data_IF_791978988426
#
_entry.id   IF_791978988426
#
_cell.length_a   1.000
_cell.length_b   1.000
_cell.length_c   1.000
_cell.angle_alpha   90.00
_cell.angle_beta   90.00
_cell.angle_gamma   90.00
#
_symmetry.space_group_name_H-M   'P 1'
#
loop_
_entity.id
_entity.type
_entity.pdbx_description
1 polymer ?
#
# COMPACT_ATOMS: atom_id res chain seq x y z
N UNK A 1 -49.59 -25.63 -32.40
CA UNK A 1 -49.72 -24.08 -31.32
C UNK A 1 -49.57 -23.98 -30.21
N UNK A 2 -48.85 -23.26 -29.81
CA UNK A 2 -48.47 -23.27 -27.96
C UNK A 2 -49.55 -22.91 -26.97
N UNK A 3 -48.92 -23.29 -25.77
CA UNK A 3 -48.30 -22.55 -24.88
C UNK A 3 -48.44 -23.35 -23.65
N UNK A 4 -47.65 -23.22 -22.98
CA UNK A 4 -47.45 -23.26 -21.36
C UNK A 4 -47.61 -21.80 -20.59
N UNK A 5 -48.73 -22.14 -19.64
CA UNK A 5 -48.60 -20.94 -18.76
C UNK A 5 -47.96 -21.32 -17.05
N UNK A 6 -47.56 -20.53 -16.70
CA UNK A 6 -46.96 -20.70 -15.50
C UNK A 6 -47.76 -21.32 -13.93
N UNK A 7 -46.76 -21.60 -13.05
CA UNK A 7 -47.42 -22.05 -11.65
C UNK A 7 -46.51 -20.94 -11.26
N UNK A 8 -47.57 -19.86 -9.88
CA UNK A 8 -47.16 -19.28 -8.81
C UNK A 8 -47.09 -19.65 -7.95
N UNK A 9 -46.43 -19.28 -6.74
CA UNK A 9 -45.93 -19.19 -5.27
C UNK A 9 -47.14 -19.04 -4.57
N UNK A 10 -47.09 -20.03 -3.74
CA UNK A 10 -47.63 -20.54 -2.43
C UNK A 10 -47.23 -18.77 -1.11
N UNK A 11 -48.37 -18.54 -1.18
CA UNK A 11 -47.64 -17.26 0.25
C UNK A 11 -48.19 -18.47 1.78
N UNK A 12 -47.75 -17.86 2.95
CA UNK A 12 -48.31 -17.74 4.41
C UNK A 12 -48.52 -16.21 4.31
N UNK A 13 -49.64 -15.51 4.86
CA UNK A 13 -49.55 -14.50 5.33
C UNK A 13 -49.78 -14.66 6.97
N UNK A 14 -49.52 -13.50 7.71
CA UNK A 14 -50.00 -12.82 8.81
C UNK A 14 -50.10 -11.30 9.55
N UNK A 15 -51.08 -10.47 8.69
CA UNK A 15 -51.33 -9.11 9.47
C UNK A 15 -51.63 -9.12 10.91
N UNK A 16 -50.87 -8.02 11.42
CA UNK A 16 -50.89 -6.42 11.20
C UNK A 16 -51.93 -5.69 12.18
N UNK A 17 -51.98 -4.85 12.89
CA UNK A 17 -52.55 -3.99 13.56
C UNK A 17 -52.11 -3.03 14.75
N UNK A 18 -51.59 -1.89 15.64
CA UNK A 18 -51.47 -0.78 15.26
C UNK A 18 -51.99 0.15 16.56
N UNK A 19 -51.44 1.27 16.26
CA UNK A 19 -51.12 2.68 15.32
C UNK A 19 -51.40 3.81 16.40
N UNK A 20 -50.27 4.90 16.13
CA UNK A 20 -50.37 6.45 16.15
C UNK A 20 -50.33 6.80 17.66
N UNK A 21 -49.13 7.75 17.63
CA UNK A 21 -48.98 9.13 17.00
C UNK A 21 -48.03 10.00 18.04
N UNK A 22 -47.25 10.56 17.17
CA UNK A 22 -46.26 11.76 17.99
C UNK A 22 -46.87 13.08 18.31
N UNK A 23 -46.27 13.90 19.33
CA UNK A 23 -45.71 15.63 19.22
C UNK A 23 -46.82 16.35 19.37
N UNK A 24 -46.04 17.27 20.29
CA UNK A 24 -47.23 18.38 21.11
C UNK A 24 -46.38 19.03 21.98
N UNK A 25 -45.57 19.65 22.40
CA UNK A 25 -44.88 20.78 23.70
C UNK A 25 -46.33 21.41 23.96
N UNK A 26 -45.82 21.68 25.37
CA UNK A 26 -46.50 22.85 25.93
C UNK A 26 -45.38 23.51 27.46
N UNK A 27 -45.06 24.70 27.85
CA UNK A 27 -44.34 25.60 28.68
C UNK A 27 -45.47 26.05 29.54
N UNK A 28 -44.71 25.97 30.98
CA UNK A 28 -44.62 27.54 31.88
C UNK A 28 -45.62 27.38 33.35
N UNK A 29 -45.04 27.78 34.17
CA UNK A 29 -45.34 28.43 35.19
C UNK A 29 -46.47 28.21 36.01
N UNK A 30 -46.75 28.10 37.39
CA UNK A 30 -45.65 28.67 38.67
C UNK A 30 -45.99 28.08 39.64
N UNK A 31 -45.12 27.71 40.65
CA UNK A 31 -44.46 28.85 42.16
C UNK A 31 -44.83 27.65 43.21
N UNK A 32 -43.51 27.69 44.34
CA UNK A 32 -42.87 27.57 45.39
C UNK A 32 -43.73 26.29 46.33
N UNK A 33 -43.51 25.49 47.18
CA UNK A 33 -41.60 25.83 47.94
C UNK A 33 -41.80 24.87 48.91
N UNK A 34 -40.08 24.63 49.00
CA UNK A 34 -39.43 23.85 49.98
C UNK A 34 -38.54 23.14 49.48
N UNK A 35 -37.43 22.86 50.05
CA UNK A 35 -36.07 21.53 50.36
C UNK A 35 -35.58 20.81 49.37
N UNK A 36 -33.94 21.51 48.93
CA UNK A 36 -32.72 20.65 48.99
C UNK A 36 -32.90 19.55 47.97
N UNK A 37 -32.14 19.63 46.65
CA UNK A 37 -30.94 19.65 46.24
C UNK A 37 -30.50 18.69 46.57
N UNK A 38 -30.44 17.92 45.37
CA UNK A 38 -29.03 17.27 44.44
C UNK A 38 -29.35 16.10 43.52
N UNK A 39 -29.83 16.57 42.58
CA UNK A 39 -30.01 15.27 41.99
C UNK A 39 -29.01 14.99 41.05
N UNK A 40 -28.37 13.82 41.27
CA UNK A 40 -27.41 13.24 40.41
C UNK A 40 -27.88 12.76 39.22
N UNK A 41 -26.99 13.33 37.77
CA UNK A 41 -27.27 13.08 36.31
C UNK A 41 -26.92 11.53 36.19
N UNK A 42 -28.15 11.03 36.03
CA UNK A 42 -27.49 9.80 35.05
C UNK A 42 -27.66 9.80 33.64
N UNK A 43 -26.52 10.46 32.82
CA UNK A 43 -25.97 10.03 31.92
C UNK A 43 -25.67 8.86 31.43
N UNK A 44 -26.43 7.96 30.64
CA UNK A 44 -27.00 7.08 30.59
C UNK A 44 -25.19 6.71 29.33
N UNK A 45 -24.68 5.70 30.29
CA UNK A 45 -23.57 4.69 29.52
C UNK A 45 -24.35 4.42 28.20
N UNK A 46 -23.23 5.27 27.14
CA UNK A 46 -23.08 4.17 25.69
C UNK A 46 -21.63 3.75 25.87
N UNK A 47 -21.96 2.34 25.88
CA UNK A 47 -20.89 1.63 25.90
C UNK A 47 -20.35 1.85 24.22
N UNK A 48 -19.19 2.34 24.70
CA UNK A 48 -17.60 2.31 23.63
C UNK A 48 -17.68 1.07 23.84
N UNK A 49 -18.34 0.82 22.72
CA UNK A 49 -16.83 -0.84 22.02
C UNK A 49 -15.42 0.10 21.48
N UNK A 50 -14.85 0.22 22.55
CA UNK A 50 -13.09 -0.04 21.97
C UNK A 50 -13.02 -1.09 21.02
N UNK A 51 -12.70 -0.43 20.10
CA UNK A 51 -12.20 -1.67 18.98
C UNK A 51 -10.90 -2.52 19.46
N UNK A 52 -10.79 -3.77 20.03
CA UNK A 52 -10.05 -4.52 20.18
C UNK A 52 -8.97 -4.44 19.17
N UNK A 53 -8.28 -3.31 18.83
CA UNK A 53 -7.20 -4.28 17.55
C UNK A 53 -6.46 -5.18 17.62
N UNK A 54 -6.85 -5.97 16.69
CA UNK A 54 -6.89 -7.40 16.83
C UNK A 54 -5.34 -7.60 17.03
N UNK A 55 -4.52 -8.12 17.86
CA UNK A 55 -2.99 -8.03 17.95
C UNK A 55 -2.19 -9.69 16.80
N UNK A 56 -1.63 -9.01 15.97
CA UNK A 56 -0.90 -10.24 15.59
C UNK A 56 0.15 -10.58 16.76
N UNK A 57 0.08 -12.10 17.00
CA UNK A 57 1.11 -12.60 17.05
C UNK A 57 2.74 -12.51 16.48
N UNK A 58 3.51 -12.88 16.92
CA UNK A 58 5.01 -13.19 16.42
C UNK A 58 5.39 -14.69 16.85
N UNK A 59 6.32 -15.45 16.23
CA UNK A 59 6.89 -16.86 16.13
C UNK A 59 8.01 -16.67 15.88
N UNK A 60 9.04 -16.34 16.87
CA UNK A 60 10.51 -16.01 16.52
C UNK A 60 10.85 -17.30 15.62
N UNK A 61 11.62 -16.74 14.60
CA UNK A 61 12.28 -17.78 13.34
C UNK A 61 13.58 -18.33 14.36
N UNK A 62 12.74 -19.84 14.24
CA UNK A 62 13.49 -20.74 15.25
C UNK A 62 15.22 -21.18 14.86
N UNK A 63 15.21 -21.44 13.18
CA UNK A 63 16.06 -21.28 12.95
C UNK A 63 16.29 -19.98 11.82
N UNK A 64 17.26 -18.99 12.36
CA UNK A 64 17.22 -17.41 11.77
C UNK A 64 18.22 -17.62 10.23
N UNK A 65 18.86 -18.76 10.01
CA UNK A 65 19.68 -18.85 9.12
C UNK A 65 18.80 -19.49 7.98
N UNK A 66 17.57 -19.64 8.26
CA UNK A 66 16.71 -19.81 6.47
C UNK A 66 16.53 -18.45 5.97
N UNK A 67 16.56 -17.51 6.74
CA UNK A 67 16.51 -15.73 6.45
C UNK A 67 17.14 -15.24 6.21
N UNK A 68 17.63 -14.33 5.09
CA UNK A 68 18.81 -13.83 4.95
C UNK A 68 18.48 -12.29 4.43
N UNK A 69 18.75 -11.82 5.41
CA UNK A 69 18.76 -9.72 5.40
C UNK A 69 19.57 -9.40 4.54
N UNK A 70 19.17 -9.14 3.15
CA UNK A 70 20.17 -9.03 2.05
C UNK A 70 20.16 -7.32 1.52
N UNK A 71 21.62 -6.51 1.83
CA UNK A 71 21.72 -5.67 0.91
C UNK A 71 21.98 -6.12 -0.28
N UNK A 72 21.31 -5.06 -1.41
CA UNK A 72 21.83 -5.14 -2.78
C UNK A 72 21.84 -4.03 -3.71
N UNK A 73 22.45 -4.07 -4.46
CA UNK A 73 22.52 -3.11 -6.00
C UNK A 73 21.67 -2.44 -5.95
N UNK A 74 20.67 -1.29 -6.48
CA UNK A 74 19.31 -0.57 -6.93
C UNK A 74 19.84 0.32 -8.28
N UNK A 75 18.51 1.11 -7.87
CA UNK A 75 18.32 1.97 -9.00
C UNK A 75 19.47 3.15 -8.76
N UNK A 76 19.48 4.08 -9.71
CA UNK A 76 20.51 6.01 -9.68
C UNK A 76 20.03 5.98 -8.01
N UNK A 77 18.50 6.14 -8.49
CA UNK A 77 17.64 6.82 -7.01
C UNK A 77 17.46 5.73 -6.08
N UNK A 78 17.62 4.61 -5.95
CA UNK A 78 17.73 4.12 -4.64
C UNK A 78 19.07 2.92 -4.97
N UNK A 79 19.95 3.44 -5.04
CA UNK A 79 21.17 2.67 -4.98
C UNK A 79 21.26 1.55 -4.22
N UNK A 80 20.75 1.49 -3.30
CA UNK A 80 20.67 0.38 -2.01
C UNK A 80 19.80 -0.45 -1.96
N UNK A 81 19.26 -1.62 -2.20
CA UNK A 81 18.14 -2.17 -1.84
C UNK A 81 18.21 -3.18 -0.77
N UNK A 82 17.15 -3.25 -0.31
CA UNK A 82 16.92 -4.35 0.91
C UNK A 82 15.60 -5.50 0.81
N UNK A 83 16.30 -6.44 0.90
CA UNK A 83 15.38 -7.38 1.11
C UNK A 83 15.22 -8.64 1.72
N UNK A 84 14.44 -9.64 2.22
CA UNK A 84 14.65 -10.82 2.81
C UNK A 84 14.28 -11.68 2.16
N UNK A 85 14.94 -12.94 2.02
CA UNK A 85 15.20 -14.19 1.18
C UNK A 85 15.27 -15.17 2.40
N UNK A 86 14.24 -16.05 1.70
CA UNK A 86 13.86 -17.57 3.17
C UNK A 86 14.09 -18.77 1.80
N UNK A 87 15.03 -19.31 2.82
CA UNK A 87 15.12 -20.85 2.27
C UNK A 87 13.95 -21.47 2.34
N UNK A 88 13.14 -21.94 1.28
CA UNK A 88 11.70 -22.39 2.17
C UNK A 88 11.70 -24.34 2.16
N UNK A 89 12.72 -24.91 0.96
CA UNK A 89 12.96 -26.33 1.44
C UNK A 89 14.47 -26.26 1.37
N UNK A 90 14.82 -27.61 1.15
CA UNK A 90 16.59 -28.04 1.21
C UNK A 90 17.03 -28.61 -0.28
N UNK A 91 15.95 -28.90 -1.04
CA UNK A 91 16.17 -29.01 -2.45
C UNK A 91 17.23 -28.45 -3.20
N UNK A 92 17.31 -27.25 -2.89
CA UNK A 92 18.68 -26.88 -3.11
C UNK A 92 18.87 -25.24 -2.27
N UNK A 93 20.12 -24.52 -1.96
CA UNK A 93 21.02 -23.55 -1.27
C UNK A 93 19.99 -22.28 -2.26
N UNK A 94 19.21 -21.31 -1.23
CA UNK A 94 19.07 -19.93 -2.37
C UNK A 94 20.09 -19.11 -2.50
N UNK A 95 21.48 -19.09 -1.31
CA UNK A 95 22.22 -18.49 -1.57
C UNK A 95 23.37 -18.92 -1.09
N UNK A 96 24.83 -18.46 -1.33
CA UNK A 96 26.05 -18.82 -0.64
C UNK A 96 26.52 -17.85 0.25
N UNK A 97 27.55 -18.28 0.45
CA UNK A 97 28.47 -16.84 1.23
C UNK A 97 29.69 -17.10 1.03
N UNK A 98 30.43 -16.77 0.03
CA UNK A 98 31.80 -17.44 -0.03
C UNK A 98 32.75 -17.00 0.72
N UNK A 99 32.56 -15.30 1.32
CA UNK A 99 32.89 -15.06 2.44
C UNK A 99 32.02 -14.32 3.40
N UNK A 100 32.71 -14.14 4.29
CA UNK A 100 31.55 -13.19 5.62
C UNK A 100 31.32 -12.23 5.08
N UNK A 101 29.64 -11.86 4.80
CA UNK A 101 29.12 -10.72 4.28
C UNK A 101 29.05 -10.68 2.81
N UNK A 102 29.46 -11.53 2.33
CA UNK A 102 29.41 -11.18 0.75
C UNK A 102 28.33 -12.17 0.47
N UNK A 103 27.36 -12.14 -0.42
CA UNK A 103 26.14 -13.27 -1.00
C UNK A 103 26.40 -13.58 -2.57
N UNK A 104 26.16 -14.70 -2.73
CA UNK A 104 25.80 -15.31 -3.95
C UNK A 104 24.98 -15.13 -4.34
N UNK A 105 23.94 -14.55 -5.31
CA UNK A 105 22.65 -14.51 -5.19
C UNK A 105 22.03 -16.17 -6.02
N UNK A 106 22.26 -17.51 -5.38
CA UNK A 106 21.76 -18.56 -6.07
C UNK A 106 20.60 -18.80 -6.76
N UNK A 107 19.46 -17.95 -5.86
CA UNK A 107 18.05 -18.03 -6.07
C UNK A 107 17.81 -17.50 -7.84
N UNK A 108 18.61 -16.69 -8.39
CA UNK A 108 18.41 -16.08 -9.32
C UNK A 108 19.21 -16.94 -10.42
N UNK A 109 19.63 -18.35 -9.99
CA UNK A 109 20.04 -18.91 -11.17
C UNK A 109 19.23 -20.19 -11.38
N UNK A 110 18.18 -20.30 -11.03
CA UNK A 110 17.12 -21.73 -11.22
C UNK A 110 15.66 -21.10 -10.93
N UNK A 111 14.96 -21.83 -11.51
CA UNK A 111 13.14 -21.71 -10.83
C UNK A 111 13.14 -22.00 -9.60
N UNK A 112 12.93 -20.94 -8.39
CA UNK A 112 13.19 -20.62 -6.98
C UNK A 112 11.86 -21.57 -6.39
N UNK A 113 11.08 -21.14 -7.51
CA UNK A 113 9.37 -21.62 -6.79
C UNK A 113 9.46 -23.19 -5.62
N UNK A 114 8.79 -22.74 -4.86
CA UNK A 114 9.07 -23.79 -3.48
C UNK A 114 10.26 -23.91 -2.72
N UNK A 115 11.42 -23.22 -3.54
CA UNK A 115 13.06 -23.68 -2.75
C UNK A 115 12.79 -22.53 -1.66
N UNK A 116 12.49 -21.02 -2.79
CA UNK A 116 13.34 -19.65 -1.95
C UNK A 116 11.74 -18.86 -1.78
N UNK A 117 11.68 -18.33 -1.09
CA UNK A 117 10.44 -17.09 -0.61
C UNK A 117 11.51 -15.98 -0.92
N UNK A 118 10.98 -14.57 -1.52
CA UNK A 118 11.50 -13.36 -1.33
C UNK A 118 10.32 -12.29 -0.84
N UNK A 119 10.86 -11.18 0.10
CA UNK A 119 10.02 -10.43 0.80
C UNK A 119 11.07 -9.39 0.26
N UNK A 120 10.29 -8.58 -0.23
CA UNK A 120 10.91 -7.14 -1.21
C UNK A 120 10.00 -5.90 -0.73
N UNK A 121 8.94 -6.22 -0.29
CA UNK A 121 8.07 -4.53 -0.01
C UNK A 121 7.92 -4.34 1.60
N UNK A 122 6.62 -3.20 1.65
CA UNK A 122 6.32 -3.77 3.36
C UNK A 122 5.03 -4.29 3.32
N UNK A 123 4.87 -5.12 2.27
CA UNK A 123 3.74 -6.17 2.38
C UNK A 123 4.38 -7.51 2.99
N UNK A 124 5.63 -7.72 2.68
CA UNK A 124 6.30 -9.01 3.68
C UNK A 124 7.39 -8.73 4.43
N UNK A 125 7.48 -7.38 4.66
CA UNK A 125 8.40 -7.37 6.02
C UNK A 125 7.89 -5.69 6.77
N UNK A 126 7.37 -6.02 7.91
CA UNK A 126 7.61 -4.65 8.87
C UNK A 126 9.00 -4.53 10.18
N UNK A 127 8.84 -3.15 10.91
CA UNK A 127 9.42 -3.33 11.82
C UNK A 127 8.38 -3.37 13.43
N UNK A 128 8.98 -4.42 14.38
CA UNK A 128 7.70 -4.57 15.85
C UNK A 128 8.96 -3.91 16.66
N UNK A 129 8.77 -3.77 17.63
CA UNK A 129 9.24 -3.03 18.88
C UNK A 129 8.46 -3.34 20.18
N UNK A 130 8.51 -3.84 21.43
CA UNK A 130 7.71 -4.67 22.27
C UNK A 130 6.52 -4.88 22.01
N UNK A 131 6.44 -5.84 20.96
CA UNK A 131 4.85 -6.60 20.47
C UNK A 131 3.85 -5.51 19.35
N UNK A 132 4.68 -4.00 19.33
CA UNK A 132 4.03 -3.23 18.33
C UNK A 132 4.54 -2.91 17.33
N UNK A 133 3.88 -3.45 16.19
CA UNK A 133 4.25 -3.08 14.49
C UNK A 133 4.20 -2.00 14.04
N UNK A 134 5.42 -1.58 13.50
CA UNK A 134 5.47 0.18 13.53
C UNK A 134 5.19 -0.26 11.72
N UNK A 135 4.70 -0.94 10.88
CA UNK A 135 4.77 -0.86 9.56
C UNK A 135 4.39 0.94 8.91
N UNK A 136 3.20 1.05 9.81
CA UNK A 136 2.62 2.51 9.56
C UNK A 136 3.70 3.67 10.26
N UNK A 137 4.51 3.32 10.89
CA UNK A 137 5.30 4.34 11.32
C UNK A 137 6.60 4.63 10.99
N UNK A 138 7.29 3.34 10.04
CA UNK A 138 8.46 3.21 9.86
C UNK A 138 8.51 2.68 8.51
N UNK A 139 9.13 2.88 7.39
CA UNK A 139 9.85 2.09 6.23
C UNK A 139 11.38 1.81 6.51
N UNK A 140 11.87 0.52 5.73
CA UNK A 140 13.29 0.58 5.80
C UNK A 140 13.81 0.68 4.84
N UNK A 141 15.17 1.38 4.85
CA UNK A 141 15.65 2.15 4.21
C UNK A 141 17.17 1.63 4.77
N UNK A 142 18.13 1.46 3.65
CA UNK A 142 19.63 1.05 3.49
C UNK A 142 20.16 2.39 2.92
N UNK A 143 21.03 2.91 3.88
CA UNK A 143 21.95 3.58 3.48
C UNK A 143 23.53 4.12 3.74
N UNK A 144 23.98 3.88 2.99
CA UNK A 144 26.00 4.38 3.66
C UNK A 144 26.01 4.83 4.37
N UNK A 145 26.92 4.13 5.03
CA UNK A 145 27.29 4.93 6.40
C UNK A 145 29.00 4.32 7.09
N UNK A 146 29.70 5.32 6.69
CA UNK A 146 31.47 4.43 6.62
C UNK A 146 32.03 3.64 5.29
N UNK A 147 31.94 2.48 6.19
CA UNK A 147 32.18 1.35 4.89
C UNK A 147 31.37 0.30 5.19
N UNK A 148 30.53 0.87 5.75
CA UNK A 148 28.93 -0.23 5.96
C UNK A 148 27.66 0.44 5.20
N UNK A 149 26.42 -0.57 4.47
CA UNK A 149 25.52 -0.33 4.70
C UNK A 149 24.61 -0.35 5.73
N UNK A 150 24.11 0.90 6.09
CA UNK A 150 23.06 0.39 7.58
C UNK A 150 21.95 0.16 6.58
N UNK A 151 20.98 -0.60 7.81
CA UNK A 151 19.49 -0.56 7.36
C UNK A 151 18.83 0.11 8.54
N UNK A 152 18.50 1.35 8.37
CA UNK A 152 17.64 2.09 9.11
C UNK A 152 15.76 2.06 8.95
N UNK A 153 15.32 1.67 9.96
CA UNK A 153 14.02 2.44 10.39
C UNK A 153 13.79 3.87 9.94
N UNK A 154 13.44 4.67 8.88
CA UNK A 154 13.14 6.08 8.90
C UNK A 154 11.73 6.00 9.11
N UNK A 155 11.30 7.29 9.54
CA UNK A 155 9.92 7.52 9.82
C UNK A 155 9.19 7.76 8.49
N UNK A 156 8.14 7.38 8.46
CA UNK A 156 7.17 8.20 7.48
C UNK A 156 6.56 9.24 7.73
N UNK A 157 6.09 10.23 6.75
CA UNK A 157 5.62 11.32 6.80
C UNK A 157 4.69 11.51 7.96
N UNK A 158 3.81 10.20 8.41
CA UNK A 158 2.57 10.37 9.54
C UNK A 158 3.59 10.08 10.98
N UNK A 159 4.46 9.56 10.79
CA UNK A 159 5.00 9.38 11.98
C UNK A 159 5.52 11.09 12.85
N UNK A 160 4.99 11.26 13.94
CA UNK A 160 5.33 12.41 15.10
C UNK A 160 6.91 12.81 15.16
N UNK A 161 7.40 11.88 15.40
CA UNK A 161 8.65 11.44 16.44
C UNK A 161 10.03 11.99 15.76
N UNK A 162 10.17 11.80 13.98
CA UNK A 162 10.73 11.96 12.78
C UNK A 162 12.26 11.43 13.49
N UNK A 163 12.33 10.75 14.67
CA UNK A 163 13.95 10.24 14.99
C UNK A 163 14.19 8.71 14.20
N UNK A 164 15.26 7.99 13.46
CA UNK A 164 15.30 7.06 12.78
C UNK A 164 15.90 5.58 13.71
N UNK A 165 15.68 5.00 13.16
CA UNK A 165 15.93 3.57 14.51
C UNK A 165 17.21 2.84 13.41
N UNK A 166 18.06 2.43 14.10
CA UNK A 166 19.37 1.71 13.23
C UNK A 166 18.71 -0.09 13.67
N UNK A 167 19.01 -0.84 12.80
CA UNK A 167 18.14 -2.04 13.03
C UNK A 167 19.15 -2.90 12.68
N UNK A 168 20.06 -2.53 11.48
CA UNK A 168 21.36 -3.69 11.18
C UNK A 168 22.35 -2.63 9.92
N UNK A 169 23.53 -3.95 9.88
CA UNK A 169 24.40 -3.18 8.90
C UNK A 169 24.49 -4.51 8.52
N UNK A 170 25.61 -4.25 7.55
CA UNK A 170 26.91 -4.61 6.71
C UNK A 170 27.76 -4.96 7.43
N UNK A 171 28.90 -5.66 7.71
CA UNK A 171 30.46 -5.45 8.10
C UNK A 171 31.49 -5.03 6.78
N UNK A 172 31.12 -3.85 6.38
CA UNK A 172 31.73 -3.80 4.75
C UNK A 172 30.77 -3.77 3.47
N UNK A 173 31.46 -3.62 2.70
CA UNK A 173 30.80 -3.23 1.40
C UNK A 173 30.83 -5.04 0.41
N UNK A 174 30.44 -5.46 -0.02
CA UNK A 174 30.86 -6.36 -0.92
C UNK A 174 30.95 -6.02 -1.82
N UNK A 175 31.81 -7.24 -2.71
CA UNK A 175 32.29 -7.01 -4.14
C UNK A 175 31.64 -7.60 -5.45
N UNK A 176 31.07 -8.66 -4.47
CA UNK A 176 29.45 -8.81 -6.00
C UNK A 176 28.32 -8.10 -5.78
N UNK A 177 28.64 -6.82 -4.93
CA UNK A 177 27.13 -6.53 -5.05
C UNK A 177 25.93 -6.65 -3.82
N UNK A 178 26.38 -7.76 -3.75
CA UNK A 178 25.17 -8.23 -2.78
C UNK A 178 25.63 -8.68 -1.37
N UNK A 179 25.07 -8.03 -0.22
CA UNK A 179 25.99 -8.30 0.90
C UNK A 179 24.81 -8.45 2.24
N UNK A 180 24.91 -9.30 3.27
CA UNK A 180 24.17 -9.75 4.14
C UNK A 180 24.36 -7.91 5.62
N UNK A 181 22.87 -8.09 5.53
CA UNK A 181 22.67 -7.42 6.32
C UNK A 181 23.23 -7.93 7.55
N UNK A 182 23.43 -7.71 9.24
CA UNK A 182 23.42 -8.23 10.57
C UNK A 182 22.43 -7.55 11.09
N UNK A 183 21.65 -7.78 12.23
CA UNK A 183 20.78 -7.38 12.86
C UNK A 183 21.43 -6.34 13.83
N UNK A 184 21.25 -5.28 14.84
CA UNK A 184 21.81 -4.71 15.86
C UNK A 184 21.79 -5.94 17.11
N UNK A 185 22.61 -5.46 17.68
CA UNK A 185 21.99 -5.95 19.15
C UNK A 185 20.61 -5.34 19.72
N UNK A 186 19.81 -7.12 19.82
CA UNK A 186 18.40 -6.59 20.62
C UNK A 186 17.12 -7.10 19.23
N UNK A 187 17.88 -7.01 18.29
CA UNK A 187 16.91 -6.82 16.97
C UNK A 187 16.94 -8.81 16.87
N UNK A 188 15.94 -9.39 15.93
CA UNK A 188 15.80 -10.83 15.37
C UNK A 188 14.38 -10.73 14.37
N UNK A 189 14.76 -11.97 13.66
CA UNK A 189 13.23 -12.13 13.08
C UNK A 189 12.41 -13.08 13.57
N UNK A 190 11.32 -12.79 13.58
CA UNK A 190 9.86 -13.47 13.76
C UNK A 190 9.02 -13.32 12.53
N UNK A 191 8.58 -14.78 12.26
CA UNK A 191 7.56 -14.61 11.16
C UNK A 191 5.80 -14.16 12.18
N UNK A 192 5.16 -13.20 11.44
CA UNK A 192 3.67 -12.80 11.62
C UNK A 192 2.74 -13.97 11.90
N UNK A 193 2.26 -14.34 13.02
CA UNK A 193 1.31 -15.36 13.49
C UNK A 193 -0.15 -15.12 13.55
N UNK A 194 -0.90 -16.08 13.61
CA UNK A 194 -2.72 -15.47 13.67
C UNK A 194 -2.85 -16.72 13.96
N UNK A 195 -3.86 -16.53 14.90
CA UNK A 195 -4.47 -17.95 15.46
C UNK A 195 -3.58 -19.71 15.22
N UNK A 196 -2.46 -19.03 15.90
CA UNK A 196 -1.19 -20.26 15.55
C UNK A 196 -0.78 -20.64 14.48
N UNK A 197 -1.17 -19.84 13.72
CA UNK A 197 -0.46 -19.55 11.80
C UNK A 197 0.65 -19.20 11.45
N UNK A 198 1.44 -19.44 11.06
CA UNK A 198 2.61 -18.69 10.46
C UNK A 198 2.69 -18.07 9.11
N UNK A 199 2.72 -16.30 9.09
CA UNK A 199 2.44 -15.85 7.85
C UNK A 199 3.46 -15.94 7.23
N UNK A 200 3.55 -15.73 5.80
CA UNK A 200 4.45 -14.99 5.17
C UNK A 200 5.31 -13.57 5.54
N UNK A 201 4.70 -12.67 6.09
CA UNK A 201 5.39 -11.75 6.75
C UNK A 201 6.58 -11.73 7.36
N UNK A 202 7.34 -11.34 7.61
CA UNK A 202 8.99 -11.13 8.57
C UNK A 202 8.59 -9.92 9.42
N UNK A 203 8.61 -10.27 10.50
CA UNK A 203 8.93 -8.79 11.44
C UNK A 203 10.85 -8.94 11.90
N UNK A 204 11.02 -7.77 11.47
CA UNK A 204 12.86 -7.61 12.29
C UNK A 204 12.11 -6.91 13.63
N UNK A 205 12.10 -7.69 14.17
CA UNK A 205 11.82 -7.42 16.06
C UNK A 205 12.71 -7.18 17.00
N UNK A 206 12.43 -6.09 18.12
CA UNK A 206 12.59 -6.04 19.27
C UNK A 206 11.94 -5.52 20.99
N UNK A 207 12.18 -6.26 21.42
CA UNK A 207 11.68 -6.49 23.11
C UNK A 207 11.92 -5.10 23.54
N UNK A 208 12.84 -3.86 23.39
CA UNK A 208 12.64 -3.35 23.98
C UNK A 208 11.90 -2.18 23.03
N UNK A 209 11.16 -1.04 24.27
CA UNK A 209 10.04 -0.16 23.96
C UNK A 209 10.71 0.89 22.87
N UNK A 210 9.74 1.27 21.79
CA UNK A 210 10.11 2.38 20.63
C UNK A 210 10.71 3.50 21.09
N UNK A 211 10.26 4.30 22.32
CA UNK A 211 11.01 5.35 23.20
C UNK A 211 11.89 5.24 23.36
N UNK A 212 12.25 4.11 24.08
CA UNK A 212 13.55 3.82 24.49
C UNK A 212 14.76 3.32 23.23
N UNK A 213 14.27 2.78 22.68
CA UNK A 213 15.48 2.70 21.36
C UNK A 213 15.61 4.11 20.85
N UNK A 214 15.37 4.32 20.72
CA UNK A 214 15.33 6.02 20.21
C UNK A 214 16.47 6.86 20.59
N UNK A 215 15.54 7.10 21.91
CA UNK A 215 16.94 7.47 22.84
C UNK A 215 17.97 6.78 23.52
N UNK A 216 18.23 5.61 23.21
CA UNK A 216 19.66 4.56 23.04
C UNK A 216 20.24 4.93 22.12
N UNK A 217 19.41 5.63 20.56
CA UNK A 217 20.08 5.73 19.70
C UNK A 217 20.60 7.47 19.27
N UNK A 218 19.95 7.99 20.68
CA UNK A 218 19.99 9.42 20.22
C UNK A 218 21.03 10.28 19.69
N UNK A 219 22.49 9.35 19.48
CA UNK A 219 23.89 10.45 19.32
C UNK A 219 24.45 9.81 17.69
N UNK A 220 23.77 10.28 16.93
CA UNK A 220 24.34 9.94 15.43
C UNK A 220 25.33 11.26 15.41
N UNK A 221 26.37 10.76 15.66
CA UNK A 221 27.88 12.43 14.99
C UNK A 221 27.35 13.12 14.20
N UNK A 222 27.63 14.42 14.78
CA UNK A 222 26.86 15.95 13.88
C UNK A 222 28.52 15.48 12.29
N UNK A 223 28.02 15.66 11.60
CA UNK A 223 29.58 15.78 10.66
C UNK A 223 30.15 16.99 10.67
N UNK A 224 30.93 16.93 11.01
CA UNK A 224 32.29 17.82 11.20
C UNK A 224 32.87 18.61 10.07
N UNK A 225 31.94 20.30 10.06
CA UNK A 225 31.77 21.38 8.31
C UNK A 225 33.61 20.74 7.98
N UNK A 226 33.93 19.50 7.40
CA UNK A 226 35.24 20.27 6.19
C UNK A 226 35.05 21.20 5.30
N UNK A 227 35.98 21.88 5.08
CA UNK A 227 35.93 22.71 4.05
C UNK A 227 36.03 22.03 2.30
N UNK A 228 35.13 22.40 1.18
CA UNK A 228 35.01 22.29 0.10
C UNK A 228 35.00 23.75 -0.45
N UNK A 229 36.09 24.17 -1.54
CA UNK A 229 36.27 26.02 -1.97
C UNK A 229 34.96 25.89 -2.78
N UNK A 230 34.32 27.28 -3.49
CA UNK A 230 33.03 26.83 -4.10
C UNK A 230 33.41 26.78 -5.75
N UNK A 231 32.46 25.72 -6.09
CA UNK A 231 32.36 25.61 -7.62
C UNK A 231 31.28 26.13 -7.94
N UNK A 232 31.15 27.35 -8.71
CA UNK A 232 29.46 27.63 -9.13
C UNK A 232 29.54 26.63 -10.72
N UNK A 233 28.89 25.30 -10.79
CA UNK A 233 28.15 25.09 -12.41
C UNK A 233 26.86 24.90 -12.15
N UNK A 234 26.51 25.34 -13.00
CA UNK A 234 24.66 25.29 -13.61
C UNK A 234 23.99 23.54 -13.46
N UNK A 235 23.19 23.20 -13.13
CA UNK A 235 22.37 22.20 -13.19
C UNK A 235 22.44 21.01 -14.33
N UNK A 236 22.69 19.77 -14.01
CA UNK A 236 22.82 18.72 -15.09
C UNK A 236 21.22 17.85 -14.45
N UNK A 237 20.40 17.38 -15.42
CA UNK A 237 19.70 16.51 -15.30
C UNK A 237 19.93 15.58 -14.29
N UNK A 238 19.20 15.26 -13.13
CA UNK A 238 19.38 13.86 -12.70
C UNK A 238 19.58 12.57 -13.65
N UNK A 239 20.36 11.76 -13.28
CA UNK A 239 20.16 10.47 -14.22
C UNK A 239 18.76 9.61 -14.12
N UNK A 240 18.08 9.08 -14.78
CA UNK A 240 17.13 8.56 -14.71
C UNK A 240 17.68 7.51 -14.11
N UNK A 241 16.97 6.74 -12.70
CA UNK A 241 16.95 5.64 -11.76
C UNK A 241 17.38 4.49 -12.33
N UNK A 242 16.97 3.96 -13.70
CA UNK A 242 16.62 2.71 -14.17
C UNK A 242 17.64 3.14 -15.44
N UNK A 243 18.57 2.10 -16.01
CA UNK A 243 19.22 2.15 -17.71
C UNK A 243 18.45 2.31 -18.87
N UNK A 244 17.24 1.39 -18.38
CA UNK A 244 16.09 1.28 -19.49
C UNK A 244 15.01 1.84 -19.71
N UNK A 245 14.94 3.22 -18.73
CA UNK A 245 14.23 4.64 -18.85
C UNK A 245 14.64 5.18 -19.89
N UNK A 246 15.86 5.02 -20.40
CA UNK A 246 16.11 6.39 -21.06
C UNK A 246 16.18 6.44 -22.40
N UNK A 247 15.19 7.48 -22.33
CA UNK A 247 14.05 8.35 -23.65
C UNK A 247 12.62 7.45 -23.21
N UNK A 248 12.46 6.48 -22.44
CA UNK A 248 10.97 6.47 -22.65
C UNK A 248 10.28 7.28 -21.58
N UNK A 249 9.05 8.08 -22.14
CA UNK A 249 7.99 9.02 -22.27
C UNK A 249 7.35 9.57 -20.58
N UNK A 250 7.64 8.10 -20.01
CA UNK A 250 7.26 8.35 -18.63
C UNK A 250 8.80 8.66 -17.61
N UNK A 251 9.76 8.57 -18.07
CA UNK A 251 10.80 8.18 -17.43
C UNK A 251 10.89 9.18 -15.86
N UNK A 252 10.40 10.06 -15.94
CA UNK A 252 10.01 11.35 -14.72
C UNK A 252 9.13 10.89 -13.51
N UNK A 253 7.90 10.03 -14.17
CA UNK A 253 6.73 9.55 -13.18
C UNK A 253 7.40 8.29 -12.45
N UNK A 254 8.02 7.23 -13.32
CA UNK A 254 8.80 6.25 -12.96
C UNK A 254 9.88 6.57 -11.80
N UNK A 255 10.64 7.36 -11.76
CA UNK A 255 11.07 7.92 -11.10
C UNK A 255 10.64 8.31 -9.73
N UNK A 256 9.94 8.93 -9.86
CA UNK A 256 8.86 9.62 -8.76
C UNK A 256 8.07 8.40 -8.05
N UNK A 257 7.30 7.86 -9.32
CA UNK A 257 6.82 6.40 -8.52
C UNK A 257 7.90 5.44 -7.91
N UNK A 258 8.97 5.49 -7.97
CA UNK A 258 10.27 4.54 -7.50
C UNK A 258 10.10 5.59 -5.99
N UNK A 259 10.58 6.60 -6.33
CA UNK A 259 10.89 7.08 -4.69
C UNK A 259 9.84 7.09 -3.56
N UNK A 260 8.77 7.39 -4.12
CA UNK A 260 7.21 6.78 -3.43
C UNK A 260 7.06 5.75 -3.25
N UNK A 261 7.75 4.67 -3.22
CA UNK A 261 7.69 3.42 -3.09
C UNK A 261 6.26 2.63 -3.56
N UNK A 262 6.29 3.35 -4.41
CA UNK A 262 4.45 2.80 -5.51
C UNK A 262 4.95 1.72 -5.86
N UNK A 263 6.18 2.04 -6.54
CA UNK A 263 7.07 0.42 -7.46
C UNK A 263 8.33 0.51 -7.17
N UNK A 264 8.68 -0.85 -7.70
CA UNK A 264 10.06 -1.05 -7.45
C UNK A 264 10.12 -1.57 -8.96
N UNK A 265 11.84 -1.59 -9.12
CA UNK A 265 12.32 -2.47 -10.63
C UNK A 265 12.58 -3.73 -10.09
N UNK A 266 13.19 -4.64 -11.19
CA UNK A 266 13.90 -5.95 -11.49
C UNK A 266 15.43 -5.64 -10.64
N UNK A 267 15.94 -7.28 -10.33
CA UNK A 267 16.56 -7.20 -9.53
C UNK A 267 18.46 -7.28 -10.34
N UNK A 268 17.93 -7.13 -11.19
CA UNK A 268 18.96 -6.74 -12.65
C UNK A 268 19.33 -5.07 -12.92
N UNK A 269 18.68 -4.15 -12.33
CA UNK A 269 18.75 -2.88 -11.88
C UNK A 269 17.92 -2.36 -12.91
N UNK A 270 16.93 -2.74 -13.97
CA UNK A 270 15.88 -2.81 -14.90
C UNK A 270 14.95 -1.82 -14.50
N UNK A 271 13.58 -1.62 -15.04
CA UNK A 271 12.74 -0.94 -14.97
C UNK A 271 11.68 -2.04 -15.38
N UNK A 272 11.76 -2.63 -16.49
CA UNK A 272 10.93 -2.99 -17.82
C UNK A 272 9.71 -2.23 -18.22
N UNK A 273 9.60 -0.80 -18.39
CA UNK A 273 8.47 -0.22 -18.65
C UNK A 273 7.74 -0.65 -19.77
N UNK A 274 7.71 -1.15 -20.74
CA UNK A 274 6.98 -2.11 -21.49
C UNK A 274 6.31 -3.66 -21.28
N UNK A 275 6.76 -4.20 -20.02
CA UNK A 275 6.26 -5.41 -19.52
C UNK A 275 4.67 -4.78 -19.03
N UNK A 276 3.93 -5.61 -19.57
CA UNK A 276 2.27 -6.14 -18.57
C UNK A 276 2.26 -6.09 -17.39
N UNK A 277 1.06 -5.67 -16.93
CA UNK A 277 1.14 -5.53 -15.51
C UNK A 277 0.13 -6.36 -15.35
N UNK A 278 0.06 -7.63 -13.92
CA UNK A 278 -1.16 -8.27 -13.77
C UNK A 278 -1.85 -7.53 -12.86
N UNK A 279 -3.18 -8.05 -12.58
CA UNK A 279 -4.84 -7.48 -12.02
C UNK A 279 -4.07 -6.93 -10.50
N UNK A 280 -3.21 -8.12 -10.14
CA UNK A 280 -2.78 -7.72 -8.73
C UNK A 280 -1.85 -6.89 -7.81
N UNK A 281 -1.03 -6.89 -9.50
CA UNK A 281 0.66 -5.83 -9.30
C UNK A 281 -0.57 -4.84 -9.31
N UNK A 282 -1.22 -4.17 -10.49
CA UNK A 282 -2.19 -3.01 -10.24
C UNK A 282 -2.67 -2.77 -9.17
N UNK A 283 -3.18 -3.87 -8.80
CA UNK A 283 -4.12 -3.26 -7.15
C UNK A 283 -3.34 -3.09 -6.07
N UNK A 284 -1.95 -3.74 -6.35
CA UNK A 284 -0.52 -3.34 -5.27
C UNK A 284 -0.38 -1.79 -5.54
N UNK A 285 0.11 -1.51 -6.71
CA UNK A 285 -0.14 -0.04 -6.88
C UNK A 285 -0.73 1.31 -6.66
N UNK A 286 -1.88 1.02 -7.03
CA UNK A 286 -3.20 1.87 -6.35
C UNK A 286 -3.41 1.57 -4.89
N UNK A 287 -3.17 0.65 -4.41
CA UNK A 287 -3.42 0.98 -2.95
C UNK A 287 -2.16 1.72 -2.06
N UNK A 288 -0.79 1.01 -2.49
CA UNK A 288 0.23 2.35 -2.24
C UNK A 288 -0.17 3.94 -2.61
N UNK A 289 -0.44 4.15 -3.35
CA UNK A 289 -1.03 5.32 -3.87
C UNK A 289 -2.07 6.02 -2.95
N UNK A 290 -2.57 5.54 -2.77
CA UNK A 290 -3.98 5.07 -1.77
C UNK A 290 -3.42 5.54 0.16
N UNK A 291 -2.89 4.54 0.05
CA UNK A 291 -2.02 5.18 1.54
C UNK A 291 -1.32 6.29 1.45
N UNK A 292 -1.03 7.05 0.51
CA UNK A 292 -0.13 8.35 0.49
C UNK A 292 -0.87 9.69 0.28
N UNK A 293 -2.68 9.60 0.26
CA UNK A 293 -3.46 10.26 -0.15
C UNK A 293 -5.29 10.17 0.98
N UNK A 294 -4.82 8.98 1.26
CA UNK A 294 -6.51 8.39 1.84
C UNK A 294 -6.16 9.03 3.09
N UNK A 295 -7.89 9.29 3.55
CA UNK A 295 -7.83 9.89 5.12
C UNK A 295 -7.23 8.95 6.36
N UNK A 296 -6.78 9.33 6.92
CA UNK A 296 -6.02 8.19 8.13
C UNK A 296 -7.19 7.66 8.90
N UNK A 297 -8.44 8.21 9.07
CA UNK A 297 -9.69 7.05 9.60
C UNK A 297 -10.36 6.42 8.67
N UNK A 298 -10.13 6.44 6.97
CA UNK A 298 -10.11 5.53 5.96
C UNK A 298 -8.81 4.32 6.40
N UNK A 299 -7.68 4.65 6.36
CA UNK A 299 -6.73 3.87 6.64
C UNK A 299 -6.68 3.22 7.88
N UNK A 300 -7.21 3.42 8.76
CA UNK A 300 -7.20 2.88 10.11
C UNK A 300 -8.24 1.93 10.11
N UNK A 301 -9.45 2.37 9.64
CA UNK A 301 -10.66 1.06 9.44
C UNK A 301 -10.47 -0.39 8.16
N UNK A 302 -9.27 -0.04 7.55
CA UNK A 302 -9.30 -1.19 6.61
C UNK A 302 -8.95 -2.39 7.32
N UNK A 303 -8.48 -3.59 6.77
CA UNK A 303 -7.75 -4.65 7.51
C UNK A 303 -6.51 -4.41 7.28
N UNK A 304 -5.86 -4.99 8.73
CA UNK A 304 -4.54 -4.92 8.50
C UNK A 304 -3.73 -6.71 8.06
N UNK A 305 -4.83 -7.80 7.93
CA UNK A 305 -4.71 -8.75 7.60
C UNK A 305 -5.94 -9.72 6.46
N UNK A 306 -5.39 -10.36 5.60
CA UNK A 306 -6.31 -11.59 4.94
C UNK A 306 -6.81 -12.26 5.96
N UNK A 307 -7.84 -12.70 6.46
CA UNK A 307 -8.40 -13.59 7.40
C UNK A 307 -9.16 -14.23 6.60
N UNK A 308 -9.92 -14.41 5.65
CA UNK A 308 -10.60 -15.25 5.03
C UNK A 308 -9.86 -14.52 3.32
N UNK A 309 -10.17 -15.84 2.48
CA UNK A 309 -9.92 -15.61 0.91
C UNK A 309 -10.95 -14.67 0.38
N UNK A 310 -10.19 -13.21 0.13
CA UNK A 310 -11.08 -12.17 -0.71
C UNK A 310 -11.72 -12.64 -1.66
N UNK A 311 -11.33 -13.41 -2.51
CA UNK A 311 -11.82 -13.86 -3.70
C UNK A 311 -11.64 -15.33 -3.58
N UNK A 312 -12.35 -16.14 -4.39
CA UNK A 312 -13.17 -17.68 -4.58
C UNK A 312 -11.27 -18.02 -4.83
N UNK A 313 -10.72 -17.58 -5.50
CA UNK A 313 -9.17 -17.82 -6.52
C UNK A 313 -8.14 -16.98 -5.81
N UNK A 314 -8.76 -16.34 -4.96
CA UNK A 314 -7.36 -15.17 -3.85
C UNK A 314 -7.18 -16.05 -2.67
N UNK A 315 -5.98 -16.80 -2.39
CA UNK A 315 -5.84 -17.66 -1.12
C UNK A 315 -5.69 -16.52 -0.12
N UNK A 316 -5.58 -16.36 1.31
CA UNK A 316 -5.15 -15.57 2.48
C UNK A 316 -3.53 -15.58 2.40
N UNK A 317 -3.01 -16.76 2.47
CA UNK A 317 -1.34 -16.69 1.65
C UNK A 317 -0.52 -15.61 0.87
N UNK A 318 -1.76 -15.54 -0.17
CA UNK A 318 -0.82 -15.02 -1.42
C UNK A 318 -0.26 -13.39 -1.09
N UNK A 319 0.65 -13.36 -1.81
CA UNK A 319 1.36 -11.79 -1.01
C UNK A 319 0.81 -10.48 -1.15
N UNK A 320 -0.54 -11.22 -2.33
CA UNK A 320 -1.44 -9.54 -3.27
C UNK A 320 -2.47 -9.66 -2.32
N UNK A 321 -2.91 -11.19 -1.35
CA UNK A 321 -4.44 -11.06 -0.64
C UNK A 321 -4.85 -9.65 0.17
N UNK A 322 -3.81 -9.48 0.99
CA UNK A 322 -3.97 -8.08 2.30
C UNK A 322 -4.55 -6.98 1.16
N UNK A 323 -3.63 -6.41 -0.03
CA UNK A 323 -3.85 -5.29 -0.82
C UNK A 323 -6.09 -5.49 -1.08
N UNK A 324 -5.99 -6.97 -1.62
CA UNK A 324 -6.85 -7.13 -2.61
C UNK A 324 -7.91 -7.19 -1.58
N UNK A 325 -7.56 -7.96 -0.61
CA UNK A 325 -9.09 -7.57 0.62
C UNK A 325 -9.59 -6.24 0.88
N UNK A 326 -8.42 -5.36 1.09
CA UNK A 326 -8.35 -4.01 1.39
C UNK A 326 -9.03 -2.94 0.49
N UNK A 327 -8.52 -2.92 -0.69
CA UNK A 327 -9.36 -2.81 -2.11
C UNK A 327 -10.41 -3.32 -2.40
N UNK A 328 -11.09 -4.28 -2.15
CA UNK A 328 -12.52 -5.42 -1.88
C UNK A 328 -13.26 -4.33 -0.78
N UNK A 329 -12.71 -4.40 0.09
CA UNK A 329 -13.88 -3.59 1.39
C UNK A 329 -14.04 -1.81 1.04
N UNK A 330 -13.18 -1.52 0.12
CA UNK A 330 -13.19 -0.28 -0.21
C UNK A 330 -13.91 0.04 -1.92
N UNK A 331 -14.27 -1.25 -2.21
CA UNK A 331 -15.17 -1.02 -3.28
C UNK A 331 -14.59 -0.65 -4.52
N UNK A 332 -13.03 -0.40 -4.36
CA UNK A 332 -12.17 -0.33 -5.45
C UNK A 332 -11.64 -1.39 -6.59
N UNK A 333 -12.12 -2.27 -5.92
CA UNK A 333 -12.10 -3.64 -7.07
C UNK A 333 -13.45 -4.56 -6.93
N UNK A 334 -14.32 -5.39 -7.69
CA UNK A 334 -15.05 -6.07 -7.67
C UNK A 334 -14.59 -7.47 -8.52
N UNK A 335 -15.10 -8.33 -7.92
CA UNK A 335 -14.92 -9.57 -9.21
C UNK A 335 -15.74 -9.96 -10.04
N UNK A 336 -15.42 -10.87 -10.77
CA UNK A 336 -15.98 -10.69 -12.74
C UNK A 336 -17.53 -10.81 -12.31
N UNK A 337 -18.51 -11.03 -12.61
CA UNK A 337 -19.83 -11.29 -12.86
C UNK A 337 -20.05 -12.34 -12.88
N UNK A 338 -20.86 -13.23 -11.90
CA UNK A 338 -21.12 -14.29 -12.38
C UNK A 338 -20.33 -15.95 -11.83
N UNK A 339 -19.31 -15.31 -11.12
CA UNK A 339 -17.87 -15.79 -11.44
C UNK A 339 -17.64 -15.80 -9.62
N UNK A 340 -17.50 -14.58 -9.51
CA UNK A 340 -17.09 -13.74 -8.17
C UNK A 340 -15.42 -13.60 -8.30
N UNK A 341 -14.26 -14.55 -8.88
CA UNK A 341 -13.30 -14.17 -9.53
C UNK A 341 -12.53 -13.36 -9.54
N UNK A 342 -11.37 -12.96 -9.02
CA UNK A 342 -10.83 -11.84 -9.41
C UNK A 342 -9.51 -11.99 -10.32
N UNK A 343 -8.96 -13.01 -10.27
CA UNK A 343 -8.17 -13.51 -12.07
C UNK A 343 -7.10 -13.01 -11.68
N UNK A 344 -6.34 -12.56 -10.29
CA UNK A 344 -5.34 -12.02 -9.79
C UNK A 344 -4.00 -12.07 -10.79
N UNK A 345 -3.63 -13.01 -11.36
CA UNK A 345 -2.53 -13.55 -12.37
C UNK A 345 -2.89 -12.80 -14.30
N UNK A 346 -3.95 -12.42 -14.10
CA UNK A 346 -4.28 -11.71 -15.57
C UNK A 346 -3.76 -10.72 -15.72
N UNK A 347 -3.64 -10.34 -16.88
CA UNK A 347 -2.96 -8.76 -17.49
C UNK A 347 -4.30 -8.21 -17.08
N UNK A 348 -4.26 -6.74 -16.53
CA UNK A 348 -4.90 -6.06 -16.94
C UNK A 348 -5.22 -4.61 -18.08
N UNK A 349 -6.15 -4.43 -18.53
CA UNK A 349 -6.48 -3.62 -19.38
C UNK A 349 -6.04 -1.96 -18.96
N UNK A 350 -5.38 -1.29 -19.58
CA UNK A 350 -5.51 -0.03 -19.70
C UNK A 350 -7.14 1.08 -19.20
N UNK A 351 -8.34 -0.06 -19.15
CA UNK A 351 -9.75 0.88 -19.37
C UNK A 351 -9.61 0.38 -17.37
N UNK A 352 -9.19 -0.80 -17.17
CA UNK A 352 -9.55 -1.25 -15.99
C UNK A 352 -8.46 -0.80 -14.84
N UNK A 353 -7.61 -0.37 -15.41
CA UNK A 353 -6.41 0.27 -14.27
C UNK A 353 -7.19 2.13 -14.44
N UNK A 354 -7.71 2.65 -15.40
CA UNK A 354 -8.52 3.87 -15.28
C UNK A 354 -9.86 3.67 -13.86
N UNK A 355 -10.83 2.45 -14.34
CA UNK A 355 -11.86 2.64 -13.27
C UNK A 355 -11.07 2.18 -11.84
N UNK A 356 -10.32 1.02 -11.40
CA UNK A 356 -9.61 1.12 -10.21
C UNK A 356 -8.93 2.57 -10.28
N UNK A 357 -8.13 3.54 -10.14
CA UNK A 357 -7.69 4.32 -10.06
C UNK A 357 -9.05 5.47 -9.31
N UNK A 358 -9.94 5.43 -10.65
CA UNK A 358 -11.35 6.21 -10.27
C UNK A 358 -11.53 6.11 -9.16
N UNK A 359 -12.04 4.96 -8.57
CA UNK A 359 -12.66 4.60 -7.20
C UNK A 359 -11.62 4.48 -6.45
N UNK A 360 -10.45 4.50 -6.31
CA UNK A 360 -9.64 4.57 -4.87
C UNK A 360 -9.31 6.47 -5.23
N UNK A 361 -9.83 7.14 -5.77
CA UNK A 361 -9.24 8.88 -6.13
C UNK A 361 -10.75 9.21 -4.96
N UNK A 362 -11.86 8.48 -5.48
CA UNK A 362 -12.83 8.54 -4.55
C UNK A 362 -13.38 8.30 -3.18
N UNK A 363 -11.82 7.42 -2.70
CA UNK A 363 -12.09 7.62 -1.36
C UNK A 363 -11.62 8.37 -0.26
N UNK A 364 -10.62 9.27 -1.01
CA UNK A 364 -10.43 10.36 -0.52
C UNK A 364 -11.31 11.02 -0.31
N UNK A 365 -12.33 10.80 -0.42
CA UNK A 365 -14.01 12.22 -0.17
C UNK A 365 -15.17 11.04 0.50
N UNK A 366 -14.41 10.19 1.02
CA UNK A 366 -15.87 9.55 1.70
C UNK A 366 -15.78 10.03 3.36
N UNK A 367 -15.08 11.14 3.41
CA UNK A 367 -15.85 12.02 4.93
C UNK A 367 -16.40 12.65 4.45
N UNK A 368 -16.75 13.60 3.28
CA UNK A 368 -17.63 14.66 3.32
C UNK A 368 -18.91 14.31 3.35
N UNK A 369 -19.36 14.69 4.34
CA UNK A 369 -20.70 14.98 4.80
C UNK A 369 -21.86 15.14 3.97
N UNK A 370 -22.89 14.68 3.73
CA UNK A 370 -23.69 14.73 2.77
C UNK A 370 -24.89 16.22 2.98
N UNK A 371 -25.09 17.19 2.15
CA UNK A 371 -26.25 18.04 2.72
C UNK A 371 -27.37 17.01 1.19
N UNK A 372 -28.80 16.78 1.97
CA UNK A 372 -29.65 15.93 1.92
C UNK A 372 -29.43 14.62 1.21
N UNK A 373 -28.58 13.90 1.93
CA UNK A 373 -28.83 12.14 1.40
C UNK A 373 -28.02 11.76 -0.09
N UNK A 374 -27.57 12.78 -0.67
CA UNK A 374 -26.91 12.11 -2.00
C UNK A 374 -25.78 12.40 -1.69
N UNK A 375 -24.82 11.22 -2.20
CA UNK A 375 -23.33 11.86 -2.23
C UNK A 375 -22.69 12.93 -3.24
N UNK A 376 -22.27 14.01 -3.00
CA UNK A 376 -21.92 15.32 -3.78
C UNK A 376 -20.48 14.91 -4.21
N UNK A 377 -19.47 14.11 -3.63
CA UNK A 377 -18.50 14.14 -3.97
C UNK A 377 -18.01 13.56 -5.47
N UNK A 378 -17.37 14.54 -6.31
CA UNK A 378 -17.04 14.56 -7.46
C UNK A 378 -16.09 15.16 -7.47
N UNK A 379 -14.93 14.07 -8.25
CA UNK A 379 -13.71 14.81 -8.88
C UNK A 379 -13.63 15.72 -9.71
N UNK A 380 -12.90 16.75 -9.10
CA UNK A 380 -13.30 18.28 -9.77
C UNK A 380 -11.95 18.48 -10.79
N UNK A 381 -12.30 18.65 -12.28
CA UNK A 381 -11.38 18.49 -13.44
C UNK A 381 -10.39 19.41 -13.24
N UNK A 382 -9.21 18.95 -13.23
CA UNK A 382 -8.05 20.72 -13.39
C UNK A 382 -7.61 20.72 -14.52
N UNK A 383 -8.19 19.71 -15.90
CA UNK A 383 -7.97 20.30 -17.40
C UNK A 383 -9.12 20.26 -17.91
N UNK A 384 -9.30 20.37 -18.92
CA UNK A 384 -10.29 20.01 -20.11
C UNK A 384 -9.90 18.81 -20.19
N UNK A 385 -11.30 17.96 -20.67
CA UNK A 385 -11.40 16.34 -21.12
C UNK A 385 -10.68 16.33 -22.05
N UNK A 386 -10.14 15.30 -22.44
CA UNK A 386 -9.26 14.84 -24.07
C UNK A 386 -10.65 14.34 -25.10
N UNK A 387 -11.00 14.24 -26.10
CA UNK A 387 -11.90 13.61 -26.91
C UNK A 387 -10.75 12.77 -27.30
N UNK A 388 -11.43 11.71 -26.43
CA UNK A 388 -11.14 10.03 -27.14
C UNK A 388 -11.72 9.97 -28.27
N UNK A 389 -11.03 9.52 -29.32
CA UNK A 389 -11.58 8.64 -30.64
C UNK A 389 -12.16 7.18 -30.63
N UNK A 390 -11.70 6.15 -29.80
CA UNK A 390 -11.68 5.04 -29.51
C UNK A 390 -12.80 4.22 -28.50
N UNK A 391 -13.12 5.39 -27.74
CA UNK A 391 -13.88 4.87 -26.31
C UNK A 391 -15.20 4.89 -26.69
N UNK A 392 -15.98 5.01 -27.38
CA UNK A 392 -17.14 5.32 -27.88
C UNK A 392 -17.83 3.63 -27.63
N UNK A 393 -19.02 3.99 -27.08
CA UNK A 393 -19.65 2.58 -26.62
C UNK A 393 -19.05 1.42 -25.83
N UNK A 394 -17.60 1.82 -25.33
CA UNK A 394 -16.73 1.27 -24.50
C UNK A 394 -17.42 1.54 -23.16
N UNK A 395 -17.76 0.53 -21.76
CA UNK A 395 -18.21 0.66 -20.37
C UNK A 395 -17.58 1.61 -20.11
N UNK A 396 -15.93 1.47 -20.14
CA UNK A 396 -15.74 2.98 -19.21
C UNK A 396 -15.59 4.05 -20.26
N UNK A 397 -15.96 4.59 -20.96
CA UNK A 397 -15.82 5.70 -21.67
C UNK A 397 -16.10 7.07 -20.57
N UNK A 398 -17.25 7.14 -19.74
CA UNK A 398 -17.63 7.80 -19.01
C UNK A 398 -16.42 8.18 -18.19
N UNK A 399 -15.78 7.13 -17.38
CA UNK A 399 -14.64 6.97 -16.42
C UNK A 399 -13.44 7.39 -17.27
N UNK A 400 -13.02 7.14 -18.21
CA UNK A 400 -11.81 7.45 -19.36
C UNK A 400 -11.88 8.94 -19.39
N UNK A 401 -12.96 9.51 -20.13
CA UNK A 401 -13.13 10.75 -20.35
C UNK A 401 -12.90 11.74 -19.03
N UNK A 402 -13.52 11.08 -17.33
CA UNK A 402 -13.75 12.23 -16.88
C UNK A 402 -12.30 12.29 -15.88
N UNK A 403 -11.42 11.20 -15.73
CA UNK A 403 -9.73 11.11 -15.52
C UNK A 403 -9.13 11.39 -15.96
N UNK A 404 -9.44 11.64 -17.33
CA UNK A 404 -8.80 12.78 -18.67
C UNK A 404 -8.61 13.84 -18.01
N UNK A 405 -9.85 14.01 -17.50
CA UNK A 405 -10.15 15.96 -16.74
C UNK A 405 -9.25 16.28 -15.23
N UNK A 406 -9.37 15.03 -14.67
CA UNK A 406 -8.64 14.70 -13.82
C UNK A 406 -7.61 14.40 -13.40
N UNK A 407 -6.35 15.49 -13.62
CA UNK A 407 -4.78 15.55 -13.41
C UNK A 407 -4.40 15.04 -14.56
N UNK A 408 -5.30 14.34 -15.81
CA UNK A 408 -4.70 13.75 -16.93
C UNK A 408 -4.51 12.61 -16.30
N UNK A 409 -5.12 11.40 -15.70
CA UNK A 409 -4.54 10.78 -15.48
C UNK A 409 -4.99 9.32 -16.21
N UNK A 410 -5.85 9.46 -16.94
CA UNK A 410 -6.30 8.91 -18.62
C UNK A 410 -5.61 9.84 -19.17
N UNK A 411 -4.50 9.22 -19.70
CA UNK A 411 -4.02 9.74 -21.29
C UNK A 411 -4.01 9.17 -22.38
N UNK A 412 -3.67 9.89 -23.66
CA UNK A 412 -3.67 9.12 -24.80
C UNK A 412 -2.63 8.09 -24.68
N UNK A 413 -2.62 7.03 -25.71
CA UNK A 413 -1.65 5.96 -26.26
C UNK A 413 -0.48 6.65 -26.24
N UNK A 414 0.95 6.55 -25.60
CA UNK A 414 2.41 7.22 -25.73
C UNK A 414 1.97 9.01 -25.24
N UNK A 415 1.09 8.62 -24.75
CA UNK A 415 1.00 10.84 -24.42
C UNK A 415 0.32 11.71 -25.96
N UNK A 416 0.29 10.59 -26.94
CA UNK A 416 0.14 11.78 -28.49
C UNK A 416 -1.21 11.22 -29.38
N UNK A 417 -1.60 12.43 -30.05
CA UNK A 417 -3.21 11.69 -30.92
C UNK A 417 -4.55 11.69 -29.83
N UNK A 418 -5.83 11.11 -30.09
CA UNK A 418 -6.68 11.12 -29.89
C UNK A 418 -7.25 9.43 -29.53
N UNK A 419 -6.85 8.40 -29.46
CA UNK A 419 -6.18 7.49 -28.75
C UNK A 419 -6.39 7.14 -27.87
N UNK A 420 -7.06 6.14 -26.66
CA UNK A 420 -6.85 5.86 -25.35
C UNK A 420 -6.39 4.23 -25.52
N UNK A 421 -6.78 3.54 -26.24
CA UNK A 421 -6.87 2.49 -26.21
C UNK A 421 -7.19 1.41 -25.28
N UNK A 422 -8.44 1.53 -25.24
CA UNK A 422 -8.89 0.77 -23.62
C UNK A 422 -8.84 -0.71 -23.20
N UNK A 423 -9.30 -1.66 -24.04
CA UNK A 423 -9.04 -3.21 -24.34
C UNK A 423 -6.93 -3.71 -24.11
N UNK A 424 -6.49 -2.58 -24.49
CA UNK A 424 -4.76 -3.04 -24.25
C UNK A 424 -4.50 -3.12 -23.27
N UNK A 425 -3.47 -4.24 -22.58
CA UNK A 425 -2.98 -4.42 -21.76
C UNK A 425 -2.28 -3.46 -20.88
N UNK A 426 -2.14 -2.77 -19.84
CA UNK A 426 -1.34 -1.71 -19.49
C UNK A 426 -0.36 -2.42 -19.19
N UNK A 427 0.40 -1.29 -19.25
CA UNK A 427 2.39 -1.27 -19.66
C UNK A 427 2.59 -0.98 -17.86
N UNK A 428 3.97 -1.12 -17.29
CA UNK A 428 4.10 -0.47 -16.21
C UNK A 428 4.71 1.00 -16.14
N UNK A 429 4.76 1.53 -17.17
CA UNK A 429 5.51 2.60 -17.57
C UNK A 429 4.66 3.64 -17.22
N UNK A 430 2.65 3.38 -18.30
CA UNK A 430 1.74 3.90 -18.07
C UNK A 430 0.92 3.86 -16.66
N UNK A 431 1.23 2.65 -16.06
CA UNK A 431 0.28 2.70 -14.77
C UNK A 431 1.41 3.45 -13.48
N UNK A 432 2.66 3.57 -13.92
CA UNK A 432 4.05 4.50 -12.97
C UNK A 432 3.07 5.66 -13.20
N UNK A 433 2.84 6.52 -14.37
CA UNK A 433 2.37 7.31 -14.45
C UNK A 433 0.98 8.02 -13.89
N UNK A 434 0.10 7.19 -14.15
CA UNK A 434 -1.42 7.15 -14.07
C UNK A 434 -1.16 6.92 -12.51
N UNK A 435 -0.61 6.57 -11.80
CA UNK A 435 -0.59 6.70 -10.79
C UNK A 435 0.29 7.81 -9.77
N UNK A 436 0.98 8.42 -10.40
CA UNK A 436 1.79 9.38 -9.77
C UNK A 436 1.23 10.18 -10.39
N UNK A 437 0.14 10.65 -11.54
CA UNK A 437 -0.21 11.45 -11.79
C UNK A 437 -1.85 12.01 -10.30
N UNK A 438 -1.79 11.10 -10.28
CA UNK A 438 -3.34 10.35 -9.05
C UNK A 438 -2.64 11.05 -7.41
N UNK A 439 -1.40 10.30 -7.23
CA UNK A 439 -0.54 10.94 -5.82
C UNK A 439 -0.14 12.42 -6.15
N UNK A 440 0.24 12.98 -6.91
CA UNK A 440 0.80 14.17 -7.42
C UNK A 440 -0.46 15.33 -7.15
N UNK A 441 -1.59 15.12 -7.52
CA UNK A 441 -3.01 15.74 -7.94
C UNK A 441 -3.53 16.69 -7.05
N UNK A 442 -3.35 17.90 -7.44
CA UNK A 442 -3.75 18.49 -6.00
C UNK A 442 -5.38 18.49 -5.38
N UNK A 443 -5.46 18.21 -4.24
CA UNK A 443 -6.60 17.97 -3.52
C UNK A 443 -7.54 19.03 -3.31
N UNK A 444 -8.70 19.55 -4.43
CA UNK A 444 -9.15 20.89 -4.26
C UNK A 444 -10.13 20.18 -3.48
N UNK A 445 -10.83 20.64 -2.06
CA UNK A 445 -12.33 20.36 -1.32
C UNK A 445 -12.84 21.95 -2.21
N UNK A 446 -14.00 21.55 -3.29
CA UNK A 446 -14.90 22.34 -3.22
C UNK A 446 -15.56 22.64 -1.85
N UNK A 447 -15.84 24.27 -1.65
CA UNK A 447 -16.35 24.75 -0.52
C UNK A 447 -15.69 24.50 0.74
N UNK A 448 -14.84 25.41 1.65
CA UNK A 448 -14.75 26.24 2.34
C UNK A 448 -13.91 27.36 2.63
#
# INVERSE_FOLDING_TARGET
MKSLKHLKVAALAAAALGVFGGVGSAIASTTNSHNAVTINQSLTQSTQLLAQAQQFGEQPVIDQSRLLLVAAPGSALNPNQFFIIEQQSNARPCWNEPSPGTIDPLWTTFDFTGICGRVSDSNGYSIRTNGIDQGANYQFKLEPSGNDLVLYGLPRATNPDKRRLVIGRTNGRSTTGFARINLEPGWSLAKRTFNGQTLGHVYTTNQTALAQLLDAGGAAPTPTPGTQPPVVVRPPATPAPFPDIQGNLYAAQIARASQLNLISGFEDGSFRPRNTLTREQAVSIVMEGLQQRAPQSVLAALPQRATANPFPDVTTNRWSALKIAQAKQLEIITGDFGTGRFRPSDNITRAELIAMLRKAAMVEFSEQTTVAGTPTASLVPTQAPVGFTDISGHWAANTITEMSAYCGIASPLNETGGSFAPNTQALRDFASAAVVRWVDCPTRRQGV
#
